data_IF_112835804762
#
_entry.id   IF_112835804762
#
_cell.length_a   1.000
_cell.length_b   1.000
_cell.length_c   1.000
_cell.angle_alpha   90.00
_cell.angle_beta   90.00
_cell.angle_gamma   90.00
#
_symmetry.space_group_name_H-M   'P 1'
#
loop_
_entity.id
_entity.type
_entity.pdbx_description
1 polymer ?
#
# COMPACT_ATOMS: atom_id res chain seq x y z
N UNK A 1 39.54 -21.68 12.70
CA UNK A 1 38.62 -20.54 11.65
C UNK A 1 39.02 -19.35 12.37
N UNK A 2 39.71 -18.79 11.67
CA UNK A 2 40.44 -17.37 11.56
C UNK A 2 39.81 -16.16 12.06
N UNK A 3 40.59 -15.55 12.88
CA UNK A 3 39.40 -14.22 13.68
C UNK A 3 38.66 -13.04 12.57
N UNK A 4 39.27 -13.03 11.48
CA UNK A 4 38.70 -12.29 10.07
C UNK A 4 37.64 -13.13 10.22
N UNK A 5 37.62 -14.95 9.66
CA UNK A 5 35.79 -14.93 9.02
C UNK A 5 35.30 -15.37 9.91
N UNK A 6 35.32 -14.88 11.35
CA UNK A 6 34.44 -15.12 12.84
C UNK A 6 33.71 -13.50 12.78
N UNK A 7 34.38 -12.50 12.41
CA UNK A 7 33.79 -11.42 12.99
C UNK A 7 33.19 -10.63 10.94
N UNK A 8 33.83 -11.23 9.92
CA UNK A 8 32.68 -11.21 9.00
C UNK A 8 32.08 -11.96 8.97
N UNK A 9 31.73 -13.12 9.49
CA UNK A 9 30.34 -14.09 9.79
C UNK A 9 29.40 -12.94 10.70
N UNK A 10 29.46 -12.78 11.98
CA UNK A 10 28.83 -11.91 12.43
C UNK A 10 28.57 -10.44 12.09
N UNK A 11 28.92 -9.95 11.33
CA UNK A 11 29.16 -8.49 10.81
C UNK A 11 27.56 -8.81 9.26
N UNK A 12 28.39 -9.90 8.55
CA UNK A 12 27.09 -10.52 7.62
C UNK A 12 25.42 -10.62 7.58
N UNK A 13 26.00 -11.54 9.65
CA UNK A 13 24.62 -12.10 9.61
C UNK A 13 23.58 -10.65 10.54
N UNK A 14 24.91 -9.89 11.49
CA UNK A 14 23.82 -8.21 11.14
C UNK A 14 23.17 -7.87 10.06
N UNK A 15 23.69 -7.69 8.88
CA UNK A 15 23.45 -7.02 7.96
C UNK A 15 21.78 -7.98 7.13
N UNK A 16 22.38 -9.32 7.69
CA UNK A 16 20.93 -10.08 7.21
C UNK A 16 20.13 -9.53 8.02
N UNK A 17 20.12 -9.76 9.27
CA UNK A 17 18.76 -9.47 10.01
C UNK A 17 18.32 -7.69 9.82
N UNK A 18 19.24 -7.07 9.89
CA UNK A 18 18.41 -5.91 9.55
C UNK A 18 18.13 -5.41 7.68
N UNK A 19 18.20 -6.47 7.21
CA UNK A 19 17.57 -6.23 5.46
C UNK A 19 16.05 -6.98 5.82
N UNK A 20 16.36 -8.30 6.51
CA UNK A 20 15.05 -9.25 7.06
C UNK A 20 14.10 -8.27 7.72
N UNK A 21 14.42 -7.52 8.61
CA UNK A 21 13.90 -6.42 9.53
C UNK A 21 13.25 -5.13 8.57
N UNK A 22 14.09 -4.65 8.02
CA UNK A 22 14.27 -3.57 7.07
C UNK A 22 12.66 -4.26 5.62
N UNK A 23 13.26 -5.05 5.08
CA UNK A 23 11.89 -5.84 4.65
C UNK A 23 10.60 -6.19 5.15
N UNK A 24 10.64 -6.82 5.56
CA UNK A 24 9.46 -7.23 6.70
C UNK A 24 8.83 -5.48 6.97
N UNK A 25 9.51 -4.41 7.84
CA UNK A 25 8.88 -3.30 7.59
C UNK A 25 8.26 -2.80 7.16
N UNK A 26 9.10 -2.79 5.56
CA UNK A 26 8.47 -1.83 4.17
C UNK A 26 7.22 -2.56 4.04
N UNK A 27 6.64 -3.75 3.95
CA UNK A 27 5.72 -4.65 3.43
C UNK A 27 4.41 -4.37 4.69
N UNK A 28 4.55 -4.04 5.75
CA UNK A 28 3.94 -3.73 7.21
C UNK A 28 3.29 -2.18 6.60
N UNK A 29 4.49 -1.01 6.29
CA UNK A 29 4.36 0.15 6.01
C UNK A 29 3.79 0.71 4.53
N UNK A 30 3.58 -0.53 3.45
CA UNK A 30 3.07 -0.21 2.70
C UNK A 30 1.19 -1.05 2.60
N UNK A 31 1.08 -1.67 3.89
CA UNK A 31 -0.33 -2.05 4.17
C UNK A 31 -1.22 -0.93 4.72
N UNK A 32 -0.05 -0.33 5.13
CA UNK A 32 -0.57 1.04 6.23
C UNK A 32 -1.19 1.86 5.50
N UNK A 33 0.33 2.51 4.41
CA UNK A 33 -0.28 3.32 3.88
C UNK A 33 -1.60 3.54 2.80
N UNK A 34 -1.46 2.12 2.50
CA UNK A 34 -2.77 1.81 1.31
C UNK A 34 -4.09 1.97 1.31
N UNK A 35 -3.80 1.70 3.15
CA UNK A 35 -4.86 1.62 4.06
C UNK A 35 -5.81 3.11 4.09
N UNK A 36 -4.66 4.19 4.73
CA UNK A 36 -4.84 5.70 5.04
C UNK A 36 -5.27 6.32 3.80
N UNK A 37 -4.66 5.71 3.03
CA UNK A 37 -5.10 6.57 1.54
C UNK A 37 -6.32 5.74 0.86
N UNK A 38 -6.58 4.75 0.40
CA UNK A 38 -8.17 4.72 0.48
C UNK A 38 -9.27 5.13 1.36
N UNK A 39 -8.93 5.65 2.52
CA UNK A 39 -9.94 6.12 3.50
C UNK A 39 -9.89 7.57 3.22
N UNK A 40 -8.67 7.90 2.96
CA UNK A 40 -8.84 9.68 3.07
C UNK A 40 -9.53 10.05 1.39
N UNK A 41 -8.90 9.14 0.40
CA UNK A 41 -9.74 9.14 -0.51
C UNK A 41 -11.97 9.33 -0.98
N UNK A 42 -11.62 7.90 -0.15
CA UNK A 42 -13.08 7.79 0.29
C UNK A 42 -13.90 8.82 1.43
N UNK A 43 -12.95 9.63 2.44
CA UNK A 43 -13.34 10.81 3.03
C UNK A 43 -14.14 11.92 1.83
N UNK A 44 -12.59 12.36 1.50
CA UNK A 44 -12.81 13.54 0.56
C UNK A 44 -14.03 13.26 -0.49
N UNK A 45 -14.02 12.28 -1.62
CA UNK A 45 -15.03 12.14 -2.64
C UNK A 45 -16.59 11.90 -1.76
N UNK A 46 -16.92 11.62 -0.25
CA UNK A 46 -17.74 11.86 0.21
C UNK A 46 -18.43 12.87 1.08
N UNK A 47 -17.46 13.61 0.77
CA UNK A 47 -17.48 15.29 1.47
C UNK A 47 -18.14 16.09 0.08
N UNK A 48 -16.97 15.67 -0.90
CA UNK A 48 -17.39 16.43 -2.30
C UNK A 48 -18.79 16.26 -2.58
N UNK A 49 -19.66 14.99 -2.84
CA UNK A 49 -20.64 14.70 -3.09
C UNK A 49 -21.33 15.09 -1.64
N UNK A 50 -21.54 14.93 -0.70
CA UNK A 50 -22.51 15.74 0.55
C UNK A 50 -22.61 17.45 0.25
N UNK A 51 -21.48 18.19 -0.73
CA UNK A 51 -21.49 19.49 -0.49
C UNK A 51 -22.02 19.99 -1.77
N UNK A 52 -21.93 18.96 -2.59
CA UNK A 52 -22.59 19.32 -4.25
C UNK A 52 -24.02 18.97 -4.08
N UNK A 53 -24.68 18.12 -3.23
CA UNK A 53 -26.16 17.49 -2.99
C UNK A 53 -26.92 19.03 -1.80
N UNK A 54 -25.82 19.53 -0.93
CA UNK A 54 -26.69 20.40 -0.39
C UNK A 54 -26.49 21.87 -1.02
N UNK A 55 -25.42 21.94 -1.67
CA UNK A 55 -25.59 23.10 -2.91
C UNK A 55 -27.12 23.05 -3.69
N UNK A 56 -27.29 21.89 -3.96
CA UNK A 56 -28.47 21.35 -5.03
C UNK A 56 -29.62 21.97 -4.44
N UNK A 57 -29.70 21.26 -3.10
CA UNK A 57 -31.15 20.92 -2.22
C UNK A 57 -31.44 22.68 -1.90
N UNK A 58 -29.85 23.53 -1.64
CA UNK A 58 -30.58 24.87 -1.19
C UNK A 58 -30.64 25.65 -2.87
N UNK A 59 -30.51 25.56 -3.73
CA UNK A 59 -31.25 26.11 -4.98
C UNK A 59 -32.83 25.64 -5.42
N UNK A 60 -32.57 24.64 -5.11
CA UNK A 60 -34.50 23.86 -5.17
C UNK A 60 -34.56 23.27 -6.55
N UNK A 61 -33.43 22.99 -7.20
CA UNK A 61 -33.15 22.64 -8.22
C UNK A 61 -33.40 21.11 -8.60
N UNK A 62 -34.09 20.32 -8.70
CA UNK A 62 -34.70 18.97 -8.82
C UNK A 62 -34.05 18.63 -10.12
N UNK A 63 -33.81 19.08 -11.11
CA UNK A 63 -33.47 18.75 -12.68
C UNK A 63 -31.50 18.73 -12.51
N UNK A 64 -31.12 19.88 -12.12
CA UNK A 64 -29.66 19.59 -11.81
C UNK A 64 -29.31 18.79 -10.17
N UNK A 65 -30.47 17.80 -9.75
CA UNK A 65 -30.01 17.11 -8.82
C UNK A 65 -30.01 15.01 -9.86
N UNK A 66 -31.00 15.49 -10.78
CA UNK A 66 -31.20 14.32 -11.66
C UNK A 66 -29.63 14.15 -12.50
N UNK A 67 -29.36 15.43 -13.29
CA UNK A 67 -28.48 15.36 -14.07
C UNK A 67 -26.89 15.20 -12.84
N UNK A 68 -26.89 15.44 -12.01
CA UNK A 68 -25.89 15.03 -11.20
C UNK A 68 -25.61 13.90 -11.14
N UNK A 69 -26.55 13.01 -10.69
CA UNK A 69 -27.21 11.69 -10.15
C UNK A 69 -26.44 10.82 -11.50
N UNK A 70 -27.11 11.12 -12.99
CA UNK A 70 -26.91 10.82 -14.41
C UNK A 70 -25.78 10.98 -14.45
N UNK A 71 -24.64 11.92 -14.18
CA UNK A 71 -23.31 11.95 -14.44
C UNK A 71 -22.32 11.53 -13.58
N UNK A 72 -22.60 11.39 -12.33
CA UNK A 72 -22.19 10.56 -11.16
C UNK A 72 -22.02 8.97 -11.80
N UNK A 73 -23.59 8.66 -12.47
CA UNK A 73 -23.84 6.71 -13.09
C UNK A 73 -22.87 6.73 -13.96
N UNK A 74 -22.44 7.91 -15.03
CA UNK A 74 -21.88 7.53 -16.03
C UNK A 74 -20.35 8.13 -15.69
N UNK A 75 -19.73 8.58 -14.35
CA UNK A 75 -18.61 8.37 -14.16
C UNK A 75 -17.95 7.12 -14.16
N UNK A 76 -18.30 6.10 -14.68
CA UNK A 76 -17.35 5.21 -14.53
C UNK A 76 -15.86 5.62 -15.68
N UNK A 77 -15.82 6.86 -15.25
CA UNK A 77 -14.59 7.68 -15.68
C UNK A 77 -13.07 7.31 -14.83
N UNK A 78 -12.34 6.38 -15.46
CA UNK A 78 -11.20 6.69 -15.68
C UNK A 78 -10.33 5.31 -14.56
N UNK A 79 -10.37 4.15 -15.23
CA UNK A 79 -9.66 3.38 -14.64
C UNK A 79 -8.94 3.31 -13.24
N UNK A 80 -9.29 3.98 -12.07
CA UNK A 80 -8.63 3.91 -10.81
C UNK A 80 -9.77 3.98 -9.70
N UNK A 81 -10.63 4.03 -9.51
CA UNK A 81 -11.49 4.05 -8.60
C UNK A 81 -13.03 3.70 -9.20
N UNK A 82 -13.96 2.47 -8.94
CA UNK A 82 -14.96 1.99 -9.04
C UNK A 82 -15.92 2.15 -7.83
N UNK A 83 -16.47 3.75 -8.99
CA UNK A 83 -17.85 4.14 -7.70
C UNK A 83 -18.90 3.32 -8.07
N UNK A 84 -19.36 2.15 -7.16
CA UNK A 84 -20.77 1.94 -7.84
C UNK A 84 -21.71 2.41 -7.08
N UNK A 85 -22.16 3.35 -7.80
CA UNK A 85 -23.76 4.33 -7.41
C UNK A 85 -24.94 3.47 -7.55
N UNK A 86 -25.61 2.96 -6.52
CA UNK A 86 -26.87 1.72 -6.46
C UNK A 86 -27.76 3.07 -6.02
N UNK A 87 -28.57 3.60 -7.07
CA UNK A 87 -29.84 4.17 -6.48
C UNK A 87 -31.11 3.67 -6.56
N UNK A 88 -31.08 3.28 -4.93
CA UNK A 88 -32.44 2.14 -4.38
C UNK A 88 -34.30 3.51 -4.44
N UNK A 89 -34.91 3.44 -5.68
CA UNK A 89 -35.65 3.81 -6.23
C UNK A 89 -36.76 2.76 -5.36
N UNK A 90 -37.00 2.88 -4.05
CA UNK A 90 -38.11 2.67 -3.31
C UNK A 90 -38.63 1.46 -3.30
N UNK A 91 -37.85 0.25 -4.10
CA UNK A 91 -38.70 -0.99 -3.92
C UNK A 91 -37.55 -2.49 -3.85
N UNK A 92 -36.97 -1.87 -2.84
CA UNK A 92 -36.76 -3.69 -1.87
C UNK A 92 -35.56 -4.43 -2.70
N UNK A 93 -34.84 -3.62 -4.10
CA UNK A 93 -33.96 -4.08 -5.00
C UNK A 93 -32.74 -4.57 -4.24
N UNK A 94 -32.97 -6.62 -3.31
CA UNK A 94 -31.97 -7.43 -3.54
C UNK A 94 -31.30 -7.67 -4.89
N UNK A 95 -30.65 -6.41 -5.33
CA UNK A 95 -29.94 -6.86 -6.46
C UNK A 95 -28.54 -7.35 -5.78
N UNK A 96 -27.92 -9.16 -6.35
CA UNK A 96 -26.94 -9.32 -5.67
C UNK A 96 -25.96 -8.83 -5.48
N UNK A 97 -25.52 -7.79 -4.42
CA UNK A 97 -23.98 -7.73 -4.45
C UNK A 97 -23.16 -8.06 -5.95
N UNK A 98 -22.68 -6.83 -6.52
CA UNK A 98 -21.71 -7.54 -7.76
C UNK A 98 -20.42 -8.26 -7.00
N UNK A 99 -20.07 -9.78 -6.93
CA UNK A 99 -18.58 -9.89 -7.19
C UNK A 99 -18.05 -8.96 -6.50
N UNK A 100 -17.02 -8.64 -5.54
CA UNK A 100 -16.23 -7.50 -5.40
C UNK A 100 -15.48 -7.92 -6.56
N UNK A 101 -14.76 -6.37 -7.27
CA UNK A 101 -13.86 -6.81 -7.96
C UNK A 101 -12.68 -7.06 -7.74
N UNK A 102 -12.40 -7.49 -8.87
CA UNK A 102 -11.12 -8.64 -9.55
C UNK A 102 -10.26 -7.35 -8.69
N UNK A 103 -9.09 -7.74 -8.17
CA UNK A 103 -7.93 -6.96 -8.21
C UNK A 103 -7.15 -7.08 -8.89
N UNK A 104 -6.73 -5.99 -10.06
CA UNK A 104 -5.77 -6.03 -11.12
C UNK A 104 -4.52 -5.05 -10.76
N UNK A 105 -4.30 -5.39 -9.82
CA UNK A 105 -2.57 -4.59 -9.54
C UNK A 105 -1.71 -5.12 -10.54
N UNK A 106 -0.96 -3.99 -11.37
CA UNK A 106 0.39 -4.00 -11.59
C UNK A 106 1.68 -4.48 -10.34
N UNK A 107 0.89 -5.98 -9.32
CA UNK A 107 1.85 -6.33 -8.37
C UNK A 107 2.23 -7.93 -8.50
N UNK A 108 3.43 -8.50 -7.63
CA UNK A 108 3.02 -9.95 -7.93
C UNK A 108 1.75 -10.13 -6.69
N UNK A 109 1.30 -11.58 -6.92
CA UNK A 109 0.21 -12.11 -6.15
C UNK A 109 0.61 -12.19 -4.69
N UNK A 110 1.99 -12.33 -4.66
CA UNK A 110 2.21 -12.28 -3.33
C UNK A 110 2.35 -11.07 -2.19
N UNK A 111 2.61 -10.20 -2.84
CA UNK A 111 2.92 -8.63 -2.59
C UNK A 111 1.11 -8.71 -1.91
N UNK A 112 0.55 -8.33 -2.86
CA UNK A 112 -1.02 -8.22 -2.94
C UNK A 112 -2.02 -8.80 -1.94
N UNK A 113 -1.40 -10.27 -1.71
CA UNK A 113 -2.08 -10.92 -0.50
C UNK A 113 -1.04 -10.34 0.72
N UNK A 114 -0.21 -9.85 0.88
CA UNK A 114 0.45 -9.40 2.46
C UNK A 114 0.21 -8.18 2.57
N UNK A 115 -0.62 -7.49 1.36
CA UNK A 115 -0.87 -5.77 1.54
C UNK A 115 -2.17 -5.46 1.53
N UNK A 116 -3.44 -5.92 0.54
CA UNK A 116 -4.78 -6.07 0.42
C UNK A 116 -5.15 -5.87 2.00
N UNK A 117 -5.90 -4.47 1.73
CA UNK A 117 -6.77 -4.26 3.12
C UNK A 117 -7.97 -5.46 3.56
N UNK A 118 -8.25 -5.38 4.47
CA UNK A 118 -9.33 -5.92 4.68
C UNK A 118 -10.53 -5.58 4.22
N UNK A 119 -11.94 -5.91 3.09
CA UNK A 119 -12.62 -5.64 2.35
C UNK A 119 -13.47 -4.53 3.32
N UNK A 120 -13.10 -3.42 2.73
CA UNK A 120 -13.51 -2.28 3.38
C UNK A 120 -14.59 -1.62 2.42
N UNK A 121 -15.96 -2.09 2.91
CA UNK A 121 -17.12 -2.05 2.10
C UNK A 121 -17.98 -0.07 2.88
N UNK A 122 -17.31 0.67 2.02
CA UNK A 122 -17.68 2.41 2.64
C UNK A 122 -19.10 2.60 2.22
N UNK A 123 -20.27 1.70 2.96
CA UNK A 123 -22.00 2.08 2.98
C UNK A 123 -21.78 3.76 3.31
N UNK A 124 -22.47 4.29 2.53
CA UNK A 124 -22.76 5.98 2.98
C UNK A 124 -24.43 6.30 2.94
N UNK A 125 -25.66 5.67 3.58
CA UNK A 125 -26.30 6.39 2.99
C UNK A 125 -26.86 7.45 3.09
N UNK A 126 -27.56 8.07 1.86
CA UNK A 126 -27.95 9.55 1.64
C UNK A 126 -29.57 9.65 1.48
N UNK A 127 -30.00 9.56 2.72
CA UNK A 127 -31.44 10.11 3.08
C UNK A 127 -31.80 11.51 2.40
N UNK A 128 -32.71 11.73 1.29
CA UNK A 128 -33.32 12.35 0.52
C UNK A 128 -34.62 12.92 1.34
N UNK A 129 -34.28 14.33 1.23
CA UNK A 129 -35.91 14.97 2.02
C UNK A 129 -37.21 14.58 1.18
N UNK A 130 -38.02 13.50 1.37
CA UNK A 130 -39.33 13.40 0.55
C UNK A 130 -39.43 12.28 0.21
N UNK A 131 -39.66 11.02 1.22
CA UNK A 131 -40.41 9.96 0.86
C UNK A 131 -39.60 9.20 0.18
N UNK A 132 -38.12 8.69 -0.15
CA UNK A 132 -37.65 7.11 -0.83
C UNK A 132 -36.22 7.64 -0.20
N UNK A 133 -35.41 6.79 0.68
CA UNK A 133 -34.17 6.92 0.93
C UNK A 133 -33.30 6.34 -0.21
N UNK A 134 -32.53 7.24 -0.99
CA UNK A 134 -31.61 6.93 -1.86
C UNK A 134 -29.92 6.91 -1.00
N UNK A 135 -29.80 5.23 -1.16
CA UNK A 135 -28.57 4.74 -0.20
C UNK A 135 -27.09 5.00 -1.40
N UNK A 136 -26.80 5.54 -1.55
CA UNK A 136 -25.19 5.83 -2.15
C UNK A 136 -24.01 5.06 -2.01
N UNK A 137 -24.14 3.65 -2.31
CA UNK A 137 -22.69 2.80 -1.66
C UNK A 137 -21.78 3.84 -2.40
N UNK A 138 -20.05 3.50 -1.89
CA UNK A 138 -19.11 4.08 -2.57
C UNK A 138 -17.81 2.79 -2.76
N UNK A 139 -17.94 2.40 -3.22
CA UNK A 139 -16.66 1.41 -3.13
C UNK A 139 -15.56 1.88 -3.91
N UNK A 140 -14.00 1.85 -3.22
CA UNK A 140 -13.30 2.20 -3.65
C UNK A 140 -12.32 0.59 -4.38
N UNK A 141 -11.92 0.81 -5.64
CA UNK A 141 -10.89 -0.10 -5.80
C UNK A 141 -9.28 0.55 -5.44
N UNK A 142 -9.09 -0.71 -5.19
CA UNK A 142 -7.35 -0.69 -4.02
C UNK A 142 -6.26 -0.53 -5.54
N UNK A 143 -6.78 -1.19 -6.67
CA UNK A 143 -5.99 -1.98 -7.34
C UNK A 143 -4.90 -1.10 -7.94
N UNK A 144 -5.00 0.62 -7.98
CA UNK A 144 -4.08 1.61 -8.38
C UNK A 144 -3.31 1.69 -7.97
N UNK A 145 -3.73 1.76 -6.24
CA UNK A 145 -2.51 2.19 -4.87
C UNK A 145 -2.32 1.01 -4.41
N UNK A 146 -2.65 -0.17 -4.84
CA UNK A 146 -1.48 -1.28 -4.90
C UNK A 146 -0.34 -1.05 -5.32
N UNK A 147 -0.67 -0.86 -7.20
CA UNK A 147 0.55 -0.99 -7.76
C UNK A 147 1.47 0.36 -8.03
N UNK A 148 1.30 1.18 -7.25
CA UNK A 148 2.26 2.16 -6.90
C UNK A 148 2.70 2.22 -5.56
N UNK A 149 2.03 1.54 -4.73
CA UNK A 149 2.79 1.54 -3.58
C UNK A 149 3.64 -0.07 -3.79
N UNK A 150 3.43 -0.86 -4.91
CA UNK A 150 4.36 -2.08 -5.05
C UNK A 150 5.61 -1.39 -5.79
N UNK A 151 5.54 -0.39 -6.66
CA UNK A 151 6.63 -0.19 -7.05
C UNK A 151 7.83 1.17 -6.32
N UNK A 152 7.30 1.66 -5.05
CA UNK A 152 7.69 2.20 -4.18
C UNK A 152 8.43 1.20 -3.37
N UNK A 153 7.47 0.07 -2.88
CA UNK A 153 8.20 -0.47 -2.10
C UNK A 153 8.94 -1.51 -2.73
N UNK A 154 9.07 -1.42 -4.16
CA UNK A 154 10.44 -2.92 -4.76
C UNK A 154 11.61 -1.48 -5.23
N UNK A 155 11.20 -0.62 -5.24
CA UNK A 155 12.78 0.26 -5.27
C UNK A 155 13.10 0.32 -3.53
N UNK A 156 12.56 0.32 -2.84
CA UNK A 156 13.03 0.83 -1.44
C UNK A 156 13.92 -0.44 -1.26
N UNK A 157 12.83 -1.89 -1.70
CA UNK A 157 14.21 -2.87 -1.25
C UNK A 157 14.94 -3.10 -2.05
N UNK A 158 15.30 -2.84 -3.68
CA UNK A 158 16.16 -2.57 -4.44
C UNK A 158 17.36 -1.89 -3.37
N UNK A 159 17.35 -0.47 -3.08
CA UNK A 159 18.21 0.46 -2.73
C UNK A 159 18.84 -0.34 -1.26
N UNK A 160 17.64 -1.13 -0.51
CA UNK A 160 18.72 -1.90 0.94
C UNK A 160 19.19 -3.27 0.71
N UNK A 161 18.83 -3.77 -0.05
CA UNK A 161 19.18 -4.89 -0.73
C UNK A 161 20.86 -4.48 -1.46
N UNK A 162 20.75 -3.38 -2.30
CA UNK A 162 22.23 -2.68 -2.82
C UNK A 162 22.95 -2.06 -1.31
N UNK A 163 22.53 -1.36 -0.60
CA UNK A 163 23.37 -0.76 0.37
C UNK A 163 23.88 -2.12 1.19
N UNK A 164 22.95 -3.14 1.54
CA UNK A 164 24.09 -4.07 2.48
C UNK A 164 24.43 -4.53 1.77
N UNK A 165 24.55 -5.10 0.52
CA UNK A 165 25.84 -5.70 -0.47
C UNK A 165 27.05 -5.25 -0.62
N UNK A 166 26.85 -4.13 -0.69
CA UNK A 166 27.98 -2.55 -0.53
C UNK A 166 28.50 -2.55 0.58
N UNK A 167 27.62 -2.43 1.51
CA UNK A 167 28.59 -2.44 2.98
C UNK A 167 28.94 -4.01 3.19
N UNK A 168 28.88 -5.46 2.74
CA UNK A 168 29.16 -6.28 3.39
C UNK A 168 30.75 -6.70 2.50
N UNK A 169 30.53 -6.00 1.35
CA UNK A 169 31.84 -5.58 0.25
C UNK A 169 32.96 -4.95 0.75
N UNK A 170 32.91 -3.98 1.18
CA UNK A 170 33.24 -2.99 1.95
C UNK A 170 34.31 -3.65 3.39
N UNK A 171 33.49 -4.32 4.10
CA UNK A 171 33.69 -4.78 5.14
C UNK A 171 34.95 -5.58 4.36
N UNK A 172 34.19 -6.48 3.68
CA UNK A 172 35.21 -7.72 3.74
C UNK A 172 36.18 -7.50 3.10
N UNK A 173 36.66 -6.57 2.68
CA UNK A 173 37.62 -5.59 1.95
C UNK A 173 38.53 -4.79 3.26
N UNK A 174 38.17 -4.71 4.27
CA UNK A 174 38.56 -3.90 5.50
C UNK A 174 39.00 -4.57 6.31
N UNK A 175 38.15 -5.41 6.37
CA UNK A 175 39.13 -6.96 7.54
C UNK A 175 39.85 -8.01 6.52
N UNK A 176 40.41 -8.02 5.31
CA UNK A 176 40.78 -8.60 4.51
C UNK A 176 42.46 -7.79 4.53
N UNK A 177 42.09 -6.40 4.54
CA UNK A 177 43.39 -5.62 4.56
C UNK A 177 44.19 -5.46 5.97
N UNK A 178 43.00 -5.37 7.03
CA UNK A 178 43.44 -4.71 8.27
C UNK A 178 44.01 -5.59 9.49
N UNK A 179 43.42 -6.96 9.43
CA UNK A 179 43.39 -7.82 10.13
C UNK A 179 44.62 -8.83 9.30
N UNK A 180 45.02 -8.94 8.31
CA UNK A 180 46.07 -9.45 7.84
C UNK A 180 47.38 -9.38 9.05
N UNK A 181 48.08 -7.83 9.07
CA UNK A 181 48.95 -7.80 10.15
C UNK A 181 49.01 -8.55 11.25
N UNK A 182 47.75 -8.78 11.97
CA UNK A 182 47.35 -9.05 12.92
C UNK A 182 47.61 -11.07 13.10
N UNK A 183 47.16 -11.55 11.96
CA UNK A 183 47.38 -12.62 11.97
C UNK A 183 49.03 -12.92 11.74
N UNK A 184 49.74 -12.20 11.17
CA UNK A 184 50.96 -12.66 10.98
C UNK A 184 51.69 -12.17 12.33
N UNK A 185 51.32 -11.52 13.27
CA UNK A 185 51.83 -11.19 14.42
C UNK A 185 51.74 -12.57 15.56
N UNK A 186 50.55 -12.93 15.51
CA UNK A 186 49.82 -13.86 16.24
C UNK A 186 50.92 -15.32 16.07
N UNK A 187 50.77 -15.45 14.66
CA UNK A 187 51.77 -16.94 14.43
C UNK A 187 53.04 -16.58 14.15
N UNK A 188 53.57 -15.44 14.60
CA UNK A 188 55.16 -15.15 14.85
C UNK A 188 55.03 -15.94 16.38
N UNK A 189 54.32 -15.55 17.00
CA UNK A 189 53.81 -15.45 18.86
C UNK A 189 54.19 -16.83 18.80
N UNK A 190 52.89 -18.05 18.11
CA UNK A 190 53.10 -19.06 18.35
C UNK A 190 54.08 -20.17 17.60
N UNK A 191 55.23 -19.27 17.06
CA UNK A 191 56.29 -20.05 16.57
C UNK A 191 57.47 -20.25 17.54
N UNK A 192 57.42 -18.76 18.43
CA UNK A 192 58.76 -18.69 19.82
C UNK A 192 57.89 -19.64 20.84
N UNK A 193 56.53 -19.91 21.47
CA UNK A 193 56.53 -20.63 22.51
C UNK A 193 56.00 -21.77 21.82
#
# INVERSE_FOLDING_TARGET
>A
MSLRIRLALVITLLFIAVLCAGSTYAIFSARKTITEEIQSAAMLTSNMIAASISTIQSSGDLDLFDELLYELGRLEMTRHMETIISLDLGAGSTEPLQPAPTIDADAPRWFVNLVKPPVMEFKRVITSIGSSGTEIIIRADPSAEISETWLETRNFLFLLLLFTALANLLIYFILGRDLAPIEAILSGLERIV
#
